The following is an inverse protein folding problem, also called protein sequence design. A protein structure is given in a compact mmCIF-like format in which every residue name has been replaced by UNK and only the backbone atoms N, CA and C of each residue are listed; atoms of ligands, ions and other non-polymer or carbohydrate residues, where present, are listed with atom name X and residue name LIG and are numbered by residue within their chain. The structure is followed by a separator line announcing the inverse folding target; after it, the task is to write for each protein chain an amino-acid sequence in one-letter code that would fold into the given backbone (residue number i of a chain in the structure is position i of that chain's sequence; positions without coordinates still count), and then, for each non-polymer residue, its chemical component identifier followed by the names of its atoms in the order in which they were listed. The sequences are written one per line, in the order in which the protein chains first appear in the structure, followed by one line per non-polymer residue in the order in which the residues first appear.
data_IF_365852774750
#
_entry.id   IF_365852774750
#
_cell.length_a   1.000
_cell.length_b   1.000
_cell.length_c   1.000
_cell.angle_alpha   90.00
_cell.angle_beta   90.00
_cell.angle_gamma   90.00
#
_symmetry.space_group_name_H-M   'P 1'
#
loop_
_entity.id
_entity.type
_entity.pdbx_description
1 polymer ?
#
# COMPACT_ATOMS: atom_id res chain seq x y z
N UNK A 1 -3.52 -23.89 -22.47
CA UNK A 1 -3.50 -23.59 -22.04
C UNK A 1 -3.71 -22.95 -21.28
N UNK A 2 -3.67 -23.89 -21.25
CA UNK A 2 -3.25 -23.44 -21.22
C UNK A 2 -3.70 -23.28 -20.21
N UNK A 3 -3.07 -23.49 -20.74
CA UNK A 3 -2.79 -23.42 -20.47
C UNK A 3 -3.90 -22.93 -20.77
N UNK A 4 -3.10 -23.07 -20.86
CA UNK A 4 -3.39 -22.44 -20.67
C UNK A 4 -3.80 -22.40 -20.61
N UNK A 5 -3.32 -22.57 -21.21
CA UNK A 5 -4.45 -22.34 -20.88
C UNK A 5 -5.16 -22.46 -19.30
N UNK A 6 -5.61 -23.76 -19.37
CA UNK A 6 -6.15 -23.46 -18.12
C UNK A 6 -5.84 -23.45 -16.58
N UNK A 7 -4.87 -22.54 -16.63
CA UNK A 7 -3.92 -22.31 -15.28
C UNK A 7 -5.09 -21.26 -14.51
N UNK A 8 -5.13 -22.16 -13.44
CA UNK A 8 -6.14 -21.38 -12.39
C UNK A 8 -5.18 -19.85 -11.44
N UNK A 9 -5.48 -19.08 -11.50
CA UNK A 9 -4.71 -18.04 -10.71
C UNK A 9 -5.28 -17.66 -9.19
N UNK A 10 -4.51 -17.90 -8.48
CA UNK A 10 -4.29 -17.72 -7.21
C UNK A 10 -4.98 -16.53 -6.85
N UNK A 11 -6.22 -15.83 -6.67
CA UNK A 11 -6.05 -14.59 -6.32
C UNK A 11 -5.25 -14.03 -4.81
N UNK A 12 -5.38 -14.76 -3.88
CA UNK A 12 -4.04 -14.19 -2.90
C UNK A 12 -2.90 -14.21 -3.03
N UNK A 13 -2.28 -15.07 -4.26
CA UNK A 13 -0.73 -15.27 -4.74
C UNK A 13 -0.76 -13.36 -5.28
N UNK A 14 -1.50 -13.34 -6.38
CA UNK A 14 -1.68 -12.06 -7.18
C UNK A 14 -1.36 -11.25 -5.84
N UNK A 15 -2.48 -10.82 -5.30
CA UNK A 15 -2.51 -9.75 -3.90
C UNK A 15 -1.50 -9.67 -3.43
N UNK A 16 -0.29 -11.00 -3.04
CA UNK A 16 0.72 -10.92 -1.88
C UNK A 16 1.68 -10.31 -2.99
N UNK A 17 2.22 -10.94 -4.21
CA UNK A 17 3.20 -10.47 -5.19
C UNK A 17 2.56 -8.87 -5.39
N UNK A 18 1.62 -8.52 -6.10
CA UNK A 18 1.69 -6.80 -5.60
C UNK A 18 1.91 -6.33 -4.85
N UNK A 19 1.37 -6.64 -3.64
CA UNK A 19 1.72 -6.37 -2.37
C UNK A 19 3.50 -6.25 -1.97
N UNK A 20 4.26 -7.11 -2.44
CA UNK A 20 5.58 -7.12 -2.18
C UNK A 20 6.25 -5.89 -3.04
N UNK A 21 5.88 -5.83 -4.37
CA UNK A 21 6.20 -4.77 -5.49
C UNK A 21 5.50 -3.72 -4.67
N UNK A 22 4.55 -3.69 -4.37
CA UNK A 22 4.16 -1.84 -3.91
C UNK A 22 5.35 -1.57 -2.53
N UNK A 23 5.32 -2.15 -1.47
CA UNK A 23 6.37 -2.43 -0.35
C UNK A 23 7.95 -2.06 -1.09
N UNK A 24 8.17 -2.62 -1.69
CA UNK A 24 9.69 -3.03 -2.32
C UNK A 24 9.74 -0.98 -2.98
N UNK A 25 8.86 -0.89 -4.09
CA UNK A 25 9.28 0.20 -4.50
C UNK A 25 9.50 1.71 -3.40
N UNK A 26 8.24 1.26 -2.69
CA UNK A 26 8.17 2.36 -2.02
C UNK A 26 9.19 2.47 -0.67
N UNK A 27 9.60 1.68 -0.25
CA UNK A 27 10.43 1.08 0.45
C UNK A 27 12.01 1.96 0.16
N UNK A 28 12.09 1.53 -1.53
CA UNK A 28 13.31 2.23 -1.92
C UNK A 28 12.84 3.87 -1.92
N UNK A 29 11.86 4.00 -2.45
CA UNK A 29 11.75 5.89 -2.54
C UNK A 29 11.96 6.43 -1.36
N UNK A 30 11.94 5.60 0.08
CA UNK A 30 11.68 6.76 1.33
C UNK A 30 12.92 5.70 2.17
N UNK A 31 13.64 5.33 1.16
CA UNK A 31 14.81 4.65 2.29
C UNK A 31 14.95 3.76 3.50
N UNK A 32 13.71 3.24 3.85
CA UNK A 32 13.48 2.53 4.77
C UNK A 32 13.43 1.03 4.74
N UNK A 33 13.25 -0.37 5.41
CA UNK A 33 13.59 -1.07 4.97
C UNK A 33 12.01 -1.72 5.15
N UNK A 34 11.65 -3.01 4.56
CA UNK A 34 10.80 -3.64 4.43
C UNK A 34 10.22 -4.04 5.94
N UNK A 35 11.17 -4.44 6.84
CA UNK A 35 10.55 -4.85 7.66
C UNK A 35 10.37 -4.12 9.27
N UNK A 36 11.12 -2.76 9.28
CA UNK A 36 10.59 -1.74 9.40
C UNK A 36 8.90 -1.07 9.30
N UNK A 37 8.90 -1.32 7.96
CA UNK A 37 7.18 -0.73 7.36
C UNK A 37 6.17 -2.01 8.32
N UNK A 38 6.44 -3.29 7.74
CA UNK A 38 5.73 -4.55 8.09
C UNK A 38 5.66 -4.74 9.75
N UNK A 39 6.40 -3.94 10.10
CA UNK A 39 6.59 -4.17 12.16
C UNK A 39 5.69 -3.42 12.33
N UNK A 40 5.60 -3.72 14.30
CA UNK A 40 4.80 -2.41 14.30
C UNK A 40 5.62 -1.60 15.48
N UNK A 41 6.72 -0.93 15.00
CA UNK A 41 6.64 0.49 15.46
C UNK A 41 5.99 1.83 14.71
N UNK A 42 5.63 2.89 15.32
CA UNK A 42 5.03 3.75 14.74
C UNK A 42 5.56 5.11 15.40
N UNK A 43 6.61 4.96 14.81
CA UNK A 43 7.15 6.41 14.15
C UNK A 43 6.90 7.22 13.37
N UNK A 44 6.91 8.53 13.17
CA UNK A 44 5.62 9.39 12.10
C UNK A 44 5.84 8.87 11.38
N UNK A 45 7.46 8.93 10.72
CA UNK A 45 7.65 8.45 9.00
C UNK A 45 6.97 7.61 8.52
N UNK A 46 7.48 6.07 9.28
CA UNK A 46 6.87 4.67 9.33
C UNK A 46 5.42 4.50 8.96
N UNK A 47 4.48 5.64 9.88
CA UNK A 47 2.99 5.64 9.57
C UNK A 47 2.73 6.11 8.20
N UNK A 48 3.57 6.83 8.16
CA UNK A 48 3.41 8.23 6.75
C UNK A 48 3.41 7.35 5.45
N UNK A 49 4.51 6.10 5.71
CA UNK A 49 5.00 5.23 4.56
C UNK A 49 3.79 4.08 4.49
N UNK A 50 3.43 3.89 5.78
CA UNK A 50 2.49 2.57 5.23
C UNK A 50 1.18 2.82 5.01
N UNK A 51 0.94 4.27 5.21
CA UNK A 51 -0.64 5.06 5.03
C UNK A 51 -0.18 5.10 3.30
N UNK A 52 0.71 5.68 2.79
CA UNK A 52 1.25 5.87 1.16
C UNK A 52 1.08 4.22 0.67
N UNK A 53 1.43 2.81 1.02
CA UNK A 53 1.13 1.77 0.65
C UNK A 53 -0.12 1.64 0.56
N UNK A 54 -0.96 1.51 1.82
CA UNK A 54 -2.24 1.19 1.79
C UNK A 54 -2.95 1.71 0.80
N UNK A 55 -3.08 3.21 0.82
CA UNK A 55 -3.38 4.53 -0.28
C UNK A 55 -2.80 3.14 -1.94
N UNK A 56 -1.89 3.14 -2.26
CA UNK A 56 -1.55 2.63 -3.19
C UNK A 56 -2.33 1.09 -3.69
N UNK A 57 -2.47 0.19 -2.62
CA UNK A 57 -2.92 -0.92 -3.08
C UNK A 57 -4.42 -0.56 -2.99
N UNK A 58 -4.74 0.01 -2.76
CA UNK A 58 -6.47 -0.02 -2.65
C UNK A 58 -6.71 0.90 -4.21
N UNK A 59 -6.19 2.00 -4.36
CA UNK A 59 -6.21 2.62 -5.87
C UNK A 59 -5.66 1.70 -6.85
N UNK A 60 -4.44 0.91 -7.12
CA UNK A 60 -3.86 0.69 -7.79
C UNK A 60 -4.80 -1.12 -8.05
N UNK A 61 -5.17 -1.40 -7.02
CA UNK A 61 -5.39 -3.13 -6.98
C UNK A 61 -6.66 -4.03 -6.50
N UNK A 62 -7.34 -2.52 -5.96
CA UNK A 62 -8.59 -2.23 -4.94
C UNK A 62 -8.52 -3.55 -4.87
N UNK A 63 -7.55 -3.93 -3.72
CA UNK A 63 -7.34 -4.95 -2.54
C UNK A 63 -8.87 -4.81 -1.22
N UNK A 64 -9.33 -5.52 -1.09
CA UNK A 64 -9.96 -5.35 0.74
C UNK A 64 -9.04 -4.88 1.49
N UNK A 65 -10.13 -3.96 1.78
CA UNK A 65 -9.80 -3.46 3.33
C UNK A 65 -9.23 -4.53 4.48
N UNK A 66 -10.10 -5.74 4.49
CA UNK A 66 -10.07 -6.52 5.33
C UNK A 66 -8.55 -7.77 5.00
N UNK A 67 -8.27 -7.75 3.56
CA UNK A 67 -7.30 -8.41 2.88
C UNK A 67 -5.93 -7.58 3.31
N UNK A 68 -5.80 -6.14 3.48
CA UNK A 68 -5.29 -5.48 3.78
C UNK A 68 -4.62 -5.44 5.09
N UNK A 69 -5.77 -5.29 6.24
CA UNK A 69 -4.97 -6.00 7.41
C UNK A 69 -4.42 -7.04 7.89
N UNK A 70 -4.86 -7.68 6.85
CA UNK A 70 -4.05 -9.11 7.30
C UNK A 70 -2.43 -9.08 7.07
N UNK A 71 -2.39 -8.24 5.78
CA UNK A 71 -1.33 -8.24 4.88
C UNK A 71 -0.24 -7.43 5.92
N UNK A 72 -0.83 -6.47 6.56
CA UNK A 72 -0.27 -5.44 7.75
C UNK A 72 -0.14 -5.89 8.74
N UNK A 73 -0.68 -6.74 9.25
CA UNK A 73 -1.34 -7.14 10.70
C UNK A 73 -1.40 -6.42 11.72
N UNK A 74 -2.61 -5.61 10.93
CA UNK A 74 -3.30 -4.05 11.18
C UNK A 74 -4.88 -4.73 11.13
N UNK A 75 -5.49 -4.53 12.47
CA UNK A 75 -6.98 -4.08 12.69
C UNK A 75 -7.35 -3.68 11.25
N UNK A 76 -8.90 -4.08 10.87
CA UNK A 76 -9.33 -3.40 9.57
C UNK A 76 -9.85 -1.98 9.71
N UNK A 77 -10.37 -1.86 10.83
CA UNK A 77 -10.08 -0.05 11.26
C UNK A 77 -9.01 0.53 11.02
N UNK A 78 -7.99 0.23 11.35
CA UNK A 78 -7.08 1.02 11.27
C UNK A 78 -6.69 1.24 9.71
N UNK A 79 -6.89 0.52 8.62
CA UNK A 79 -7.50 0.61 7.50
C UNK A 79 -7.88 1.46 7.03
N UNK A 80 -9.26 1.39 7.19
CA UNK A 80 -10.48 2.18 6.91
C UNK A 80 -9.91 4.02 8.03
N UNK A 81 -9.00 4.06 8.29
CA UNK A 81 -8.58 4.92 8.87
C UNK A 81 -7.55 5.91 8.13
N UNK A 82 -6.63 5.06 7.43
CA UNK A 82 -5.60 5.65 6.68
C UNK A 82 -6.10 5.46 5.17
N UNK A 83 -7.43 5.36 4.84
CA UNK A 83 -7.69 5.39 3.45
C UNK A 83 -8.86 6.45 3.89
N UNK A 84 -9.18 7.02 4.87
CA UNK A 84 -10.13 8.34 5.39
C UNK A 84 -8.96 9.69 5.27
N UNK A 85 -8.12 9.73 5.83
CA UNK A 85 -6.84 10.45 6.05
C UNK A 85 -6.84 10.95 4.77
N UNK A 86 -6.27 10.31 3.75
CA UNK A 86 -5.89 10.46 2.62
C UNK A 86 -7.14 11.50 1.94
N UNK A 87 -8.34 10.27 1.95
CA UNK A 87 -9.82 11.09 1.65
C UNK A 87 -9.73 12.67 2.48
N UNK A 88 -9.79 12.70 3.02
CA UNK A 88 -10.05 13.81 3.75
C UNK A 88 -9.25 14.83 4.35
N UNK A 89 -8.20 14.62 3.66
CA UNK A 89 -7.14 15.21 3.38
C UNK A 89 -6.75 15.50 5.40
N UNK A 90 -6.46 15.01 5.71
CA UNK A 90 -5.94 14.94 7.03
C UNK A 90 -4.67 15.04 7.55
N UNK A 91 -3.73 15.10 8.35
CA UNK A 91 -2.63 14.69 9.21
C UNK A 91 -1.40 14.40 7.73
N UNK A 92 -0.98 13.31 7.60
CA UNK A 92 0.18 14.27 6.25
C UNK A 92 -0.44 14.51 5.02
N UNK A 93 -1.41 14.26 4.82
CA UNK A 93 -2.11 14.07 3.36
C UNK A 93 -2.81 15.45 3.81
N UNK A 94 -2.89 16.37 4.87
CA UNK A 94 -3.91 17.71 4.64
C UNK A 94 -2.94 19.28 3.81
N UNK A 95 -1.94 19.15 4.17
CA UNK A 95 -1.53 20.63 3.42
C UNK A 95 0.20 20.27 2.48
N UNK A 96 0.22 19.06 2.56
CA UNK A 96 1.80 18.77 2.44
C UNK A 96 1.82 18.24 0.70
N UNK A 97 1.67 19.29 -0.23
CA UNK A 97 1.78 19.06 -1.69
C UNK A 97 2.82 17.99 -2.11
N UNK A 98 4.10 17.63 -1.34
CA UNK A 98 5.13 17.06 -1.91
C UNK A 98 4.30 15.85 -1.50
N UNK A 99 3.75 15.22 -0.71
CA UNK A 99 3.18 13.85 -0.37
C UNK A 99 2.34 13.45 -1.59
N UNK A 100 1.36 13.96 -2.06
CA UNK A 100 0.73 13.74 -3.01
C UNK A 100 0.91 13.47 -4.50
N UNK A 101 1.47 14.64 -4.73
CA UNK A 101 2.49 14.29 -5.73
C UNK A 101 3.56 12.94 -5.48
N UNK A 102 4.32 12.71 -4.97
CA UNK A 102 4.90 11.85 -4.76
C UNK A 102 4.06 10.73 -4.70
N UNK A 103 3.07 10.39 -4.21
CA UNK A 103 1.45 9.69 -4.25
C UNK A 103 1.71 8.88 -5.65
N UNK A 104 1.40 10.49 -6.90
CA UNK A 104 0.88 10.12 -7.93
C UNK A 104 2.19 9.62 -8.94
N UNK A 105 3.38 10.27 -8.88
CA UNK A 105 4.64 9.72 -9.45
C UNK A 105 4.66 7.79 -8.91
N UNK A 106 4.28 7.95 -8.09
CA UNK A 106 4.52 6.19 -7.19
C UNK A 106 3.58 5.33 -7.94
N UNK A 107 2.34 5.92 -8.18
CA UNK A 107 0.84 5.79 -8.87
C UNK A 107 1.41 4.97 -10.29
N UNK A 108 1.85 6.24 -11.06
CA UNK A 108 2.47 6.32 -12.27
C UNK A 108 3.40 4.62 -12.80
N UNK A 109 4.41 4.69 -11.62
CA UNK A 109 5.55 4.12 -11.87
C UNK A 109 4.80 2.36 -11.88
N UNK A 110 3.50 2.58 -11.14
CA UNK A 110 3.12 0.85 -10.28
C UNK A 110 2.28 0.73 -11.61
N UNK A 111 1.90 1.13 -11.99
CA UNK A 111 0.81 1.33 -13.52
C UNK A 111 1.10 0.72 -15.08
N UNK A 112 1.74 -0.17 -14.60
CA UNK A 112 2.45 -0.91 -15.87
C UNK A 112 1.54 -1.31 -16.88
#
# INVERSE_FOLDING_TARGET
DEKKAGVKIDRKKIHTATFEAVVNKVCIQYEVSKKEVLGDRRFEFLVRVRSIIINLMIELHKVSLSQLGRMFGMDHSTIIHHRAMKFNRKRFWSNDKTIHEEFEILKKQLTI
#
